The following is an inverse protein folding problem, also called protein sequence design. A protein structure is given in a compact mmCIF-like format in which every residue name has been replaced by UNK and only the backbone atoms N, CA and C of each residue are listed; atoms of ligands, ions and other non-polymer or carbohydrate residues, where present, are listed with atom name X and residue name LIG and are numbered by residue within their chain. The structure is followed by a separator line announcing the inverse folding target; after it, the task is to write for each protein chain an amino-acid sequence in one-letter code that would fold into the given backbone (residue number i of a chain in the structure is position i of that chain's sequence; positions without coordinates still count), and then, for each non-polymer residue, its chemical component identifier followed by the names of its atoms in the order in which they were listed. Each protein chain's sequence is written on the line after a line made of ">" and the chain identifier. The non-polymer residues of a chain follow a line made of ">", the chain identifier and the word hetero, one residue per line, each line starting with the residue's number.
data_IF_517850682282
#
_entry.id   IF_517850682282
#
_cell.length_a   1.000
_cell.length_b   1.000
_cell.length_c   1.000
_cell.angle_alpha   90.00
_cell.angle_beta   90.00
_cell.angle_gamma   90.00
#
_symmetry.space_group_name_H-M   'P 1'
#
loop_
_entity.id
_entity.type
_entity.pdbx_description
1 polymer ?
#
# COMPACT_ATOMS: atom_id res chain seq x y z
N UNK A 1 -9.03 9.24 -0.52
CA UNK A 1 -8.20 9.79 -0.74
C UNK A 1 -8.15 10.52 -2.29
N UNK A 2 -7.73 11.71 -2.42
CA UNK A 2 -7.46 12.31 -4.11
C UNK A 2 -6.09 11.91 -4.25
N UNK A 3 -5.18 12.19 -5.89
CA UNK A 3 -4.22 11.88 -5.80
C UNK A 3 -3.13 12.89 -5.39
N UNK A 4 -3.57 14.04 -4.80
CA UNK A 4 -2.59 15.17 -4.45
C UNK A 4 -2.62 14.52 -2.97
N UNK A 5 -3.78 14.21 -2.38
CA UNK A 5 -3.22 13.62 -0.95
C UNK A 5 -2.48 12.38 -0.99
N UNK A 6 -2.38 11.41 -1.96
CA UNK A 6 -1.97 10.61 -1.92
C UNK A 6 -0.45 10.73 -1.92
N UNK A 7 -0.25 11.75 -2.93
CA UNK A 7 1.21 12.16 -3.15
C UNK A 7 1.78 12.77 -1.56
N UNK A 8 1.20 13.63 -1.15
CA UNK A 8 1.15 14.46 0.13
C UNK A 8 1.94 13.37 1.21
N UNK A 9 1.10 12.45 1.20
CA UNK A 9 1.20 10.86 2.26
C UNK A 9 2.89 10.74 2.04
N UNK A 10 2.73 10.27 1.15
CA UNK A 10 4.04 9.60 0.67
C UNK A 10 5.10 10.59 1.05
N UNK A 11 5.09 11.46 0.96
CA UNK A 11 6.42 12.93 0.79
C UNK A 11 6.35 12.98 2.51
N UNK A 12 5.16 13.10 2.81
CA UNK A 12 5.29 12.94 4.84
C UNK A 12 6.08 11.71 5.32
N UNK A 13 5.86 10.53 4.89
CA UNK A 13 6.51 9.33 5.40
C UNK A 13 8.10 9.11 4.49
N UNK A 14 8.22 9.27 3.60
CA UNK A 14 9.38 9.21 2.70
C UNK A 14 10.13 10.62 1.71
N UNK A 15 11.12 10.72 0.92
CA UNK A 15 11.76 11.50 0.39
C UNK A 15 12.28 12.83 1.29
N UNK A 16 13.02 11.59 2.46
CA UNK A 16 13.82 12.62 3.34
C UNK A 16 15.74 12.23 2.18
N UNK A 17 16.07 13.22 2.07
CA UNK A 17 17.45 12.97 1.54
C UNK A 17 18.48 12.78 2.64
N UNK A 18 18.15 12.92 4.15
CA UNK A 18 18.93 11.74 5.39
C UNK A 18 18.76 10.93 6.09
N UNK A 19 17.97 9.89 4.87
CA UNK A 19 17.31 8.72 5.45
C UNK A 19 16.77 8.11 6.86
N UNK A 20 15.70 9.25 7.16
CA UNK A 20 15.13 9.54 8.06
C UNK A 20 13.60 9.26 7.51
N UNK A 21 13.48 9.01 6.73
CA UNK A 21 12.42 8.80 5.98
C UNK A 21 12.05 7.26 6.00
N UNK A 22 10.73 6.95 5.93
CA UNK A 22 10.25 5.25 6.03
C UNK A 22 10.62 4.81 4.86
N UNK A 23 10.60 3.51 4.80
CA UNK A 23 10.53 2.75 3.42
C UNK A 23 9.13 2.30 3.56
N UNK A 24 8.25 2.49 2.42
CA UNK A 24 6.74 2.73 1.92
C UNK A 24 6.77 1.33 1.37
N UNK A 25 6.11 0.40 1.85
CA UNK A 25 4.86 -0.33 1.21
C UNK A 25 3.58 -0.11 0.71
N UNK A 26 3.07 0.70 -0.48
CA UNK A 26 1.79 0.91 -0.82
C UNK A 26 1.01 -0.45 -1.52
N UNK A 27 0.14 -0.84 -0.73
CA UNK A 27 -0.71 -1.76 -1.31
C UNK A 27 -2.11 -1.37 -1.84
N UNK A 28 -2.55 -1.86 -2.98
CA UNK A 28 -3.69 -1.72 -3.58
C UNK A 28 -4.52 -2.43 -3.72
N UNK A 29 -5.43 -2.57 -2.75
CA UNK A 29 -6.65 -3.72 -2.57
C UNK A 29 -8.12 -3.62 -2.98
N UNK A 30 -9.09 -4.54 -3.27
CA UNK A 30 -10.16 -4.30 -2.85
C UNK A 30 -11.10 -5.18 -2.33
N UNK A 31 -12.22 -5.35 -1.87
CA UNK A 31 -12.93 -6.23 -1.20
C UNK A 31 -13.24 -6.99 -2.15
N UNK A 32 -13.30 -7.33 -3.55
CA UNK A 32 -13.72 -8.20 -4.70
C UNK A 32 -12.88 -9.38 -5.35
N UNK A 33 -11.19 -8.62 -4.54
CA UNK A 33 -10.45 -9.18 -5.03
C UNK A 33 -9.89 -10.12 -3.89
N UNK A 34 -10.16 -11.58 -4.43
CA UNK A 34 -9.70 -12.44 -3.44
C UNK A 34 -8.12 -12.81 -2.97
N UNK A 35 -7.33 -12.69 -4.11
CA UNK A 35 -5.90 -12.60 -3.71
C UNK A 35 -5.40 -11.52 -2.74
N UNK A 36 -6.35 -10.32 -2.86
CA UNK A 36 -5.95 -8.93 -1.98
C UNK A 36 -6.04 -9.55 -1.13
N UNK A 37 -7.40 -9.68 -0.64
CA UNK A 37 -7.98 -10.26 0.62
C UNK A 37 -6.79 -11.84 1.32
N UNK A 38 -6.70 -11.97 0.32
CA UNK A 38 -5.58 -13.04 1.06
C UNK A 38 -4.26 -12.82 1.87
N UNK A 39 -4.07 -11.38 1.11
CA UNK A 39 -2.59 -11.09 1.54
C UNK A 39 -2.71 -10.22 2.79
N UNK A 40 -4.06 -9.74 3.00
CA UNK A 40 -3.92 -8.46 3.93
C UNK A 40 -3.18 -8.88 5.53
N UNK A 41 -3.46 -9.96 5.98
CA UNK A 41 -3.14 -10.86 6.71
C UNK A 41 -1.61 -10.80 6.85
N UNK A 42 -1.17 -11.01 5.98
CA UNK A 42 0.66 -11.16 5.83
C UNK A 42 1.27 -9.67 6.03
N UNK A 43 0.22 -9.42 5.27
CA UNK A 43 0.66 -7.37 5.20
C UNK A 43 0.97 -6.78 7.08
N UNK A 44 -0.04 -7.37 7.20
CA UNK A 44 -0.52 -6.44 8.86
C UNK A 44 0.74 -7.16 9.68
N UNK A 45 1.04 -8.60 9.59
CA UNK A 45 2.15 -9.09 10.33
C UNK A 45 3.75 -8.75 9.80
N UNK A 46 3.56 -8.37 8.49
CA UNK A 46 4.86 -7.22 8.20
C UNK A 46 5.38 -6.20 9.08
N UNK A 47 4.15 -5.38 8.57
CA UNK A 47 4.07 -3.81 9.49
C UNK A 47 4.45 -4.10 10.81
N UNK A 48 3.82 -5.03 11.63
CA UNK A 48 3.97 -5.00 13.00
C UNK A 48 5.46 -5.66 13.46
N UNK A 49 6.05 -6.49 12.49
CA UNK A 49 7.48 -6.70 12.56
C UNK A 49 8.38 -5.89 12.40
N UNK A 50 8.22 -4.96 11.39
CA UNK A 50 9.35 -4.10 10.84
C UNK A 50 8.99 -2.92 11.01
N UNK A 51 7.58 -2.34 11.61
CA UNK A 51 7.80 -0.63 12.12
C UNK A 51 8.31 0.13 12.82
N UNK A 52 9.15 -0.79 14.09
CA UNK A 52 10.56 -0.45 14.78
C UNK A 52 11.62 0.34 13.96
N UNK A 53 11.78 -0.63 12.91
CA UNK A 53 13.11 -0.51 11.79
C UNK A 53 12.39 0.82 10.75
N UNK A 54 11.13 0.95 10.39
CA UNK A 54 10.88 2.27 9.80
C UNK A 54 10.23 1.81 8.65
N UNK A 55 9.75 0.41 8.40
CA UNK A 55 8.77 0.40 7.63
C UNK A 55 6.66 0.79 8.17
N UNK A 56 6.60 1.55 7.07
CA UNK A 56 5.12 2.29 6.84
C UNK A 56 4.43 1.13 5.80
N UNK A 57 3.10 1.02 6.47
CA UNK A 57 2.25 0.77 5.09
C UNK A 57 1.51 1.09 5.04
N UNK A 58 0.79 1.64 3.57
CA UNK A 58 -0.18 2.52 3.08
C UNK A 58 -0.64 1.41 2.25
N UNK A 59 -2.07 1.54 2.97
CA UNK A 59 -2.65 0.36 1.88
C UNK A 59 -4.22 1.25 1.76
N UNK A 60 -4.51 1.03 0.12
CA UNK A 60 -5.53 2.06 -0.64
C UNK A 60 -6.69 0.78 -0.96
N UNK A 61 -7.66 0.98 -0.91
CA UNK A 61 -8.79 0.48 -1.44
C UNK A 61 -9.28 1.07 -2.98
N UNK A 62 -9.39 0.17 -3.56
CA UNK A 62 -9.54 0.40 -5.43
C UNK A 62 -11.07 0.22 -5.30
N UNK A 63 -12.28 0.01 -4.61
CA UNK A 63 -13.20 -0.12 -4.86
C UNK A 63 -13.84 1.07 -4.94
N UNK A 64 -15.64 1.15 -5.38
CA UNK A 64 -16.25 2.67 -5.62
C UNK A 64 -15.89 3.56 -4.49
N UNK A 65 -15.43 4.55 -4.68
CA UNK A 65 -16.38 4.96 -3.37
C UNK A 65 -17.43 5.46 -2.64
N UNK A 66 -18.33 4.89 -3.52
CA UNK A 66 -19.65 5.38 -2.83
C UNK A 66 -19.82 4.17 -1.95
N UNK A 67 -19.08 3.06 -2.29
CA UNK A 67 -18.93 1.88 -1.45
C UNK A 67 -18.21 1.71 0.40
N UNK A 68 -17.75 2.80 0.34
CA UNK A 68 -17.04 2.97 1.71
C UNK A 68 -17.94 2.78 2.91
N UNK A 69 -19.01 3.42 3.02
CA UNK A 69 -19.49 3.33 4.24
C UNK A 69 -20.54 1.74 4.29
N UNK A 70 -20.84 1.38 3.41
CA UNK A 70 -21.55 0.08 3.07
C UNK A 70 -21.22 -0.90 2.39
N UNK A 71 -20.05 -1.01 2.65
CA UNK A 71 -19.22 -1.72 1.98
C UNK A 71 -18.04 -2.45 2.63
N UNK A 72 -17.01 -1.54 2.28
CA UNK A 72 -15.39 -1.34 3.01
C UNK A 72 -15.22 -1.62 4.31
N UNK A 73 -15.97 -0.27 4.88
CA UNK A 73 -15.59 -0.02 5.94
C UNK A 73 -16.38 -1.21 6.85
N UNK A 74 -17.38 -2.13 6.79
CA UNK A 74 -17.80 -3.10 7.34
C UNK A 74 -16.55 -4.16 7.43
N UNK A 75 -16.44 -4.38 5.88
CA UNK A 75 -15.81 -5.40 5.51
C UNK A 75 -14.34 -5.80 6.59
N UNK A 76 -13.86 -4.37 6.24
CA UNK A 76 -12.15 -4.82 7.61
C UNK A 76 -12.14 -4.20 8.38
N UNK A 77 -13.35 -3.81 9.42
CA UNK A 77 -13.89 -3.80 10.90
C UNK A 77 -14.20 -5.55 11.31
N UNK A 78 -14.94 -5.87 10.25
CA UNK A 78 -15.50 -7.65 10.70
C UNK A 78 -14.21 -8.52 10.32
N UNK A 79 -13.19 -8.41 9.28
CA UNK A 79 -12.35 -9.75 8.72
C UNK A 79 -11.27 -9.38 8.93
N UNK A 80 -10.84 -7.83 9.32
CA UNK A 80 -9.26 -7.18 9.47
C UNK A 80 -9.55 -6.08 10.81
N UNK A 81 -9.61 -6.80 11.70
CA UNK A 81 -9.61 -5.59 12.91
C UNK A 81 -8.42 -5.04 13.01
N UNK A 82 -8.34 -3.63 12.98
CA UNK A 82 -6.81 -3.10 13.42
C UNK A 82 -5.96 -2.68 11.82
N UNK A 83 -6.63 -2.91 10.74
CA UNK A 83 -5.87 -3.14 9.76
C UNK A 83 -6.74 -1.72 8.90
N UNK A 84 -5.71 -0.33 8.90
CA UNK A 84 -6.14 0.87 8.37
C UNK A 84 -5.86 0.79 6.77
N UNK A 85 -7.02 1.36 6.54
CA UNK A 85 -6.62 1.43 4.96
C UNK A 85 -7.22 3.16 4.15
N UNK A 86 -6.64 3.44 3.12
CA UNK A 86 -7.65 4.29 2.94
C UNK A 86 -8.05 3.93 1.97
N UNK A 87 -9.40 4.42 1.09
CA UNK A 87 -9.84 4.52 -0.39
C UNK A 87 -9.76 5.60 -1.15
N UNK A 88 -9.16 5.01 -2.30
CA UNK A 88 -9.28 5.85 -3.63
C UNK A 88 -10.26 6.41 -3.58
N UNK A 89 -9.92 8.08 -4.27
CA UNK A 89 -11.25 8.66 -4.18
C UNK A 89 -11.16 9.17 -6.18
N UNK A 90 -10.39 9.20 -6.62
CA UNK A 90 -10.32 8.69 -8.20
C UNK A 90 -11.04 7.92 -8.94
N UNK A 91 -11.97 8.52 -9.72
CA UNK A 91 -12.62 7.71 -10.95
C UNK A 91 -11.24 7.01 -11.62
N UNK A 92 -10.04 7.83 -12.05
CA UNK A 92 -9.54 7.52 -12.99
C UNK A 92 -7.96 6.54 -11.93
N UNK A 93 -8.11 5.09 -11.89
CA UNK A 93 -7.00 4.89 -10.92
C UNK A 93 -6.17 4.80 -11.56
N UNK A 94 -5.77 4.91 -12.94
CA UNK A 94 -4.06 5.40 -13.65
C UNK A 94 -4.09 6.48 -13.12
N UNK A 95 -4.48 7.54 -13.34
CA UNK A 95 -4.45 8.83 -12.63
C UNK A 95 -3.81 8.81 -11.00
N UNK A 96 -4.08 8.16 -10.10
CA UNK A 96 -4.13 7.60 -8.48
C UNK A 96 -2.95 7.23 -8.95
N UNK A 97 -2.52 5.74 -9.10
CA UNK A 97 -1.28 5.09 -9.48
C UNK A 97 -0.77 5.94 -10.11
N UNK A 98 -0.69 6.64 -10.96
CA UNK A 98 0.61 7.16 -12.10
C UNK A 98 1.35 8.28 -10.97
N UNK A 99 1.28 8.41 -9.45
CA UNK A 99 1.50 9.00 -8.73
C UNK A 99 2.92 8.61 -8.31
N UNK A 100 3.02 7.19 -8.06
CA UNK A 100 3.86 6.77 -8.09
C UNK A 100 4.27 5.77 -8.97
N UNK A 101 3.82 5.34 -9.84
CA UNK A 101 4.33 4.47 -11.39
C UNK A 101 3.22 4.53 -12.31
N UNK A 102 4.05 5.34 -13.47
CA UNK A 102 2.60 5.40 -14.60
C UNK A 102 2.81 4.52 -15.48
N UNK A 103 3.75 3.34 -15.59
CA UNK A 103 3.49 2.39 -16.25
C UNK A 103 2.48 1.05 -15.32
N UNK A 104 1.92 1.47 -13.90
CA UNK A 104 1.22 0.30 -13.57
C UNK A 104 0.08 -0.60 -14.61
N UNK A 105 0.19 -1.35 -14.65
CA UNK A 105 -1.09 -2.27 -15.44
C UNK A 105 -2.33 -3.15 -14.90
N UNK A 106 -2.54 -2.02 -13.82
CA UNK A 106 -4.42 -2.92 -13.12
C UNK A 106 -4.22 -4.00 -13.01
N UNK A 107 -3.41 -5.13 -12.67
CA UNK A 107 -3.17 -6.14 -11.50
C UNK A 107 -3.65 -5.80 -10.35
N UNK A 108 -4.42 -6.65 -9.66
CA UNK A 108 -4.17 -6.27 -8.48
C UNK A 108 -4.39 -8.05 -7.71
N UNK A 109 -3.71 -7.88 -6.24
CA UNK A 109 -2.72 -7.17 -5.96
C UNK A 109 -1.58 -6.41 -6.42
N UNK A 110 -1.53 -5.08 -6.49
CA UNK A 110 0.06 -4.77 -6.60
C UNK A 110 0.49 -3.54 -5.43
N UNK A 111 1.33 -4.21 -4.97
CA UNK A 111 2.72 -3.85 -3.92
C UNK A 111 3.66 -2.86 -4.59
N UNK A 112 3.66 -1.61 -4.05
CA UNK A 112 4.73 -1.13 -4.28
C UNK A 112 5.59 -0.37 -3.04
N UNK A 113 7.15 -0.53 -3.29
CA UNK A 113 8.20 -0.30 -2.57
C UNK A 113 9.14 0.74 -3.01
N UNK A 114 8.58 1.81 -1.87
CA UNK A 114 9.29 2.96 -1.84
C UNK A 114 10.35 3.50 -1.09
N UNK A 115 11.71 3.80 -1.54
CA UNK A 115 12.91 3.94 -0.37
C UNK A 115 12.61 5.01 0.45
N UNK A 116 13.52 4.96 1.29
CA UNK A 116 13.70 6.65 2.73
C UNK A 116 13.52 7.58 1.92
N UNK A 117 14.26 7.64 0.63
CA UNK A 117 14.21 8.92 -0.38
C UNK A 117 13.08 9.22 -0.79
N UNK A 118 12.27 8.22 -0.76
CA UNK A 118 11.32 8.42 -2.02
C UNK A 118 11.09 7.76 -3.45
N UNK A 119 12.07 7.07 -3.57
CA UNK A 119 12.28 6.54 -5.10
C UNK A 119 11.85 5.82 -4.70
N UNK A 120 10.56 5.16 -6.17
CA UNK A 120 10.30 3.94 -6.73
C UNK A 120 11.42 2.92 -6.47
N UNK A 121 11.49 1.09 -6.18
CA UNK A 121 12.32 0.52 -6.18
C UNK A 121 11.93 -0.46 -6.45
N UNK A 122 11.06 -1.07 -6.61
CA UNK A 122 10.14 -2.26 -7.25
C UNK A 122 8.53 -2.34 -7.03
N UNK A 123 8.15 -2.53 -8.33
CA UNK A 123 6.43 -3.26 -8.21
C UNK A 123 6.38 -4.58 -8.17
N UNK A 124 5.33 -5.28 -7.09
CA UNK A 124 5.11 -6.51 -6.72
C UNK A 124 3.93 -7.14 -7.48
N UNK A 125 3.42 -7.80 -8.68
CA UNK A 125 2.22 -7.60 -8.96
C UNK A 125 1.94 -9.11 -8.48
N UNK A 126 0.42 -9.51 -8.42
CA UNK A 126 -0.05 -10.40 -7.51
C UNK A 126 0.30 -10.79 -6.02
N UNK A 127 -0.67 -12.00 -5.46
CA UNK A 127 -0.81 -12.03 -4.29
C UNK A 127 0.98 -12.55 -3.81
N UNK A 128 1.57 -12.38 -2.71
CA UNK A 128 3.08 -12.50 -1.98
C UNK A 128 2.07 -12.68 -0.49
N UNK A 129 3.25 -14.00 -0.34
CA UNK A 129 3.39 -14.05 1.13
C UNK A 129 4.24 -13.54 2.28
N UNK A 130 4.35 -13.59 3.19
CA UNK A 130 5.10 -12.65 3.91
C UNK A 130 6.81 -12.59 3.82
N UNK A 131 7.40 -13.85 3.19
CA UNK A 131 8.80 -14.32 3.22
C UNK A 131 9.10 -13.56 1.87
N UNK A 132 8.50 -13.62 1.00
CA UNK A 132 8.45 -12.74 -0.42
C UNK A 132 8.67 -11.16 -0.03
N UNK A 133 7.53 -10.89 0.63
CA UNK A 133 7.69 -9.91 1.29
C UNK A 133 8.96 -8.97 2.07
N UNK A 134 9.38 -9.87 3.11
CA UNK A 134 10.60 -9.89 3.82
C UNK A 134 11.92 -9.87 2.62
N UNK A 135 11.91 -10.77 1.82
CA UNK A 135 12.85 -10.49 0.84
C UNK A 135 13.31 -9.49 0.00
N UNK A 136 12.31 -8.48 -0.10
CA UNK A 136 11.70 -7.73 -0.77
C UNK A 136 12.23 -6.02 -0.19
N UNK A 137 11.92 -5.81 0.67
CA UNK A 137 12.04 -4.77 2.27
C UNK A 137 13.44 -4.98 2.29
N UNK A 138 13.79 -6.40 3.27
CA UNK A 138 14.97 -6.30 3.64
C UNK A 138 16.59 -5.35 3.05
N UNK A 139 16.91 -5.43 1.82
CA UNK A 139 17.42 -4.10 1.66
C UNK A 139 17.33 -2.92 1.73
N UNK A 140 16.09 -2.60 1.56
CA UNK A 140 15.58 -1.10 1.39
C UNK A 140 16.02 -0.52 3.28
N UNK A 141 15.27 -1.54 4.06
CA UNK A 141 15.53 -0.93 5.33
C UNK A 141 16.89 -1.24 6.05
N UNK A 142 17.59 -1.30 5.62
CA UNK A 142 19.26 -0.68 5.85
C UNK A 142 19.97 0.42 6.13
#
# INVERSE_FOLDING_TARGET
>A
ISADEFRQLIAHHAGKSDKSGNVILVNFWATWCAPCVKEIPELMKLEEKYKARGLKLIAVSMDEPEELESNVRPFVAKRFPGFVSYLCKESDHDKFAGVIDPAWNEIMPTNFLIDRTGKLRATLAGGKNLAEFEAAIAPLLE
#
